data_IF_027602807420
#
_entry.id   IF_027602807420
#
_cell.length_a   1.000
_cell.length_b   1.000
_cell.length_c   1.000
_cell.angle_alpha   90.00
_cell.angle_beta   90.00
_cell.angle_gamma   90.00
#
_symmetry.space_group_name_H-M   'P 1'
#
loop_
_entity.id
_entity.type
_entity.pdbx_description
1 polymer ?
#
# COMPACT_ATOMS: atom_id res chain seq x y z
N UNK A 1 21.25 9.56 -14.43
CA UNK A 1 21.55 8.53 -13.82
C UNK A 1 19.76 7.74 -13.64
N UNK A 2 19.01 8.98 -13.04
CA UNK A 2 17.70 8.78 -12.49
C UNK A 2 16.81 8.20 -13.45
N UNK A 3 16.62 9.03 -14.60
CA UNK A 3 16.07 8.84 -15.68
C UNK A 3 16.13 7.97 -16.20
N UNK A 4 17.11 6.78 -15.99
CA UNK A 4 17.64 5.51 -16.40
C UNK A 4 17.20 4.36 -15.87
N UNK A 5 16.97 4.67 -14.40
CA UNK A 5 16.49 3.78 -13.20
C UNK A 5 14.84 3.90 -13.04
N UNK A 6 14.49 4.31 -13.60
CA UNK A 6 12.80 4.98 -13.64
C UNK A 6 12.74 4.21 -14.86
N UNK A 7 12.90 4.27 -16.08
CA UNK A 7 12.83 3.40 -16.70
C UNK A 7 13.44 1.82 -16.79
N UNK A 8 14.38 1.46 -16.39
CA UNK A 8 14.51 -0.03 -15.74
C UNK A 8 13.74 -0.50 -15.02
N UNK A 9 13.38 0.39 -14.24
CA UNK A 9 11.83 -0.30 -13.07
C UNK A 9 10.90 -0.38 -13.47
N UNK A 10 10.11 0.33 -14.67
CA UNK A 10 9.16 0.06 -15.39
C UNK A 10 9.47 -1.23 -16.36
N UNK A 11 10.49 -1.06 -16.97
CA UNK A 11 10.66 -2.42 -17.79
C UNK A 11 10.61 -3.85 -17.06
N UNK A 12 11.12 -3.76 -15.95
CA UNK A 12 11.29 -5.09 -14.42
C UNK A 12 9.93 -5.14 -14.13
N UNK A 13 9.33 -3.73 -14.02
CA UNK A 13 7.50 -4.17 -13.51
C UNK A 13 6.72 -4.69 -14.40
N UNK A 14 6.96 -4.42 -15.66
CA UNK A 14 6.02 -5.26 -16.99
C UNK A 14 6.54 -6.17 -16.87
N UNK A 15 7.76 -6.80 -16.82
CA UNK A 15 8.13 -8.30 -16.67
C UNK A 15 7.58 -9.42 -15.64
N UNK A 16 7.21 -8.19 -14.47
CA UNK A 16 7.32 -8.93 -13.27
C UNK A 16 5.63 -8.97 -13.32
N UNK A 17 4.94 -8.07 -13.92
CA UNK A 17 3.13 -8.41 -13.98
C UNK A 17 3.03 -9.14 -15.44
N UNK A 18 3.47 -9.31 -16.25
CA UNK A 18 3.40 -10.07 -17.45
C UNK A 18 3.75 -11.98 -16.93
N UNK A 19 4.61 -11.91 -15.73
CA UNK A 19 4.64 -12.96 -15.36
C UNK A 19 3.99 -13.13 -14.12
N UNK A 20 3.27 -12.68 -13.51
CA UNK A 20 1.68 -12.86 -12.61
C UNK A 20 0.60 -13.51 -13.29
N UNK A 21 0.57 -12.35 -14.92
CA UNK A 21 -0.79 -12.72 -15.77
C UNK A 21 -0.43 -14.25 -16.29
N UNK A 22 0.25 -14.32 -16.87
CA UNK A 22 1.14 -15.55 -17.59
C UNK A 22 0.58 -16.95 -16.45
N UNK A 23 0.97 -17.18 -14.89
CA UNK A 23 1.35 -17.91 -14.24
C UNK A 23 -0.27 -17.99 -14.00
N UNK A 24 -1.13 -16.97 -13.72
CA UNK A 24 -2.28 -17.04 -12.94
C UNK A 24 -2.92 -17.80 -13.74
N UNK A 25 -3.40 -17.52 -15.47
CA UNK A 25 -3.97 -18.28 -16.78
C UNK A 25 -3.52 -20.29 -16.78
N UNK A 26 -2.43 -20.03 -15.85
CA UNK A 26 -1.61 -21.98 -15.77
C UNK A 26 -2.52 -23.05 -14.82
N UNK A 27 -3.29 -24.23 -15.08
CA UNK A 27 -3.67 -24.95 -14.01
C UNK A 27 -2.32 -25.52 -13.03
N UNK A 28 -3.06 -26.10 -11.90
CA UNK A 28 -1.95 -26.46 -11.20
C UNK A 28 -1.07 -26.99 -11.19
N UNK A 29 -1.05 -28.57 -12.49
CA UNK A 29 -0.07 -29.21 -12.45
C UNK A 29 1.10 -28.44 -13.78
N UNK A 30 0.17 -27.48 -14.22
CA UNK A 30 1.14 -26.56 -15.69
C UNK A 30 1.80 -26.05 -14.44
N UNK A 31 1.23 -25.15 -13.32
CA UNK A 31 2.48 -24.57 -13.11
C UNK A 31 3.51 -25.31 -11.98
N UNK A 32 3.33 -26.29 -11.50
CA UNK A 32 4.24 -27.52 -11.30
C UNK A 32 5.81 -27.52 -12.45
N UNK A 33 4.77 -28.15 -13.75
CA UNK A 33 5.67 -28.58 -14.56
C UNK A 33 6.56 -27.02 -14.83
N UNK A 34 6.24 -26.05 -14.94
CA UNK A 34 7.03 -24.61 -15.62
C UNK A 34 7.37 -23.73 -14.66
N UNK A 35 7.47 -23.72 -13.66
CA UNK A 35 7.66 -23.29 -12.24
C UNK A 35 7.48 -23.69 -10.76
N UNK A 36 8.32 -24.67 -10.98
CA UNK A 36 8.09 -25.73 -9.92
C UNK A 36 8.88 -25.29 -8.06
N UNK A 37 9.74 -24.00 -8.12
CA UNK A 37 9.68 -23.25 -7.34
C UNK A 37 8.52 -22.47 -6.40
N UNK A 38 7.72 -21.78 -7.67
CA UNK A 38 6.63 -21.00 -7.14
C UNK A 38 5.64 -21.99 -7.05
N UNK A 39 5.62 -22.61 -7.22
CA UNK A 39 4.56 -24.00 -6.61
C UNK A 39 5.00 -24.49 -5.63
N UNK A 40 5.88 -24.95 -5.21
CA UNK A 40 6.35 -24.70 -4.24
C UNK A 40 6.42 -23.63 -2.73
N UNK A 41 6.51 -23.14 -3.12
CA UNK A 41 6.25 -22.04 -2.12
C UNK A 41 4.44 -22.17 -1.90
N UNK A 42 3.86 -22.00 -2.65
CA UNK A 42 2.47 -22.00 -2.46
C UNK A 42 2.09 -23.19 -2.12
N UNK A 43 2.85 -24.34 -1.75
CA UNK A 43 2.21 -25.79 -1.22
C UNK A 43 2.65 -25.28 0.32
N UNK A 44 3.87 -24.63 0.61
CA UNK A 44 4.89 -24.28 1.67
C UNK A 44 3.77 -23.24 2.28
N UNK A 45 3.56 -22.30 1.86
CA UNK A 45 2.58 -21.16 2.74
C UNK A 45 1.08 -21.54 3.19
N UNK A 46 0.88 -22.97 2.21
CA UNK A 46 -0.50 -23.65 2.53
C UNK A 46 0.22 -24.84 3.74
N UNK A 47 1.23 -25.25 3.77
CA UNK A 47 1.88 -26.12 5.16
C UNK A 47 1.62 -25.15 6.32
N UNK A 48 2.34 -24.31 5.92
CA UNK A 48 2.81 -23.03 7.02
C UNK A 48 1.86 -22.43 7.44
N UNK A 49 0.68 -22.05 7.07
CA UNK A 49 -0.94 -21.54 7.40
C UNK A 49 -1.29 -22.83 8.17
N UNK A 50 -1.65 -23.66 7.84
CA UNK A 50 -2.40 -25.24 8.26
C UNK A 50 -1.68 -25.24 9.82
N UNK A 51 -0.31 -25.32 9.81
CA UNK A 51 0.16 -25.32 11.26
C UNK A 51 0.52 -24.79 12.32
N UNK A 52 -0.30 -23.34 11.38
CA UNK A 52 -0.12 -22.03 12.40
C UNK A 52 1.36 -21.76 12.61
N UNK A 53 2.42 -21.83 11.84
CA UNK A 53 3.80 -21.19 12.04
C UNK A 53 4.19 -20.33 10.47
N UNK A 54 4.89 -19.52 11.85
CA UNK A 54 5.65 -18.22 10.46
C UNK A 54 6.81 -18.56 9.84
N UNK A 55 7.55 -18.36 8.98
CA UNK A 55 8.78 -18.39 8.45
C UNK A 55 9.12 -17.42 7.62
N UNK A 56 9.73 -16.61 8.44
CA UNK A 56 10.62 -15.57 7.66
C UNK A 56 11.74 -15.95 6.14
N UNK A 57 11.62 -15.08 5.88
CA UNK A 57 12.31 -15.78 4.14
C UNK A 57 12.46 -14.20 3.39
N UNK A 58 13.55 -14.43 2.37
CA UNK A 58 13.60 -12.74 1.32
C UNK A 58 13.33 -13.16 -0.01
N UNK A 59 13.35 -12.39 -0.83
CA UNK A 59 13.13 -12.11 -2.14
C UNK A 59 14.02 -10.95 -3.21
N UNK A 60 13.71 -10.94 -4.18
CA UNK A 60 14.12 -9.32 -4.99
C UNK A 60 13.01 -8.93 -5.46
N UNK A 61 12.81 -7.42 -5.67
CA UNK A 61 11.77 -6.84 -5.76
C UNK A 61 11.81 -6.35 -7.27
N UNK A 62 11.23 -6.03 -7.81
CA UNK A 62 10.93 -5.88 -9.04
C UNK A 62 12.04 -4.36 -9.41
N UNK A 63 12.54 -3.97 -8.84
CA UNK A 63 13.83 -2.21 -8.89
C UNK A 63 14.74 -3.06 -8.39
N UNK A 64 15.18 -4.47 -7.93
CA UNK A 64 16.02 -5.46 -7.14
C UNK A 64 16.66 -5.21 -6.11
N UNK A 65 15.92 -4.63 -5.67
CA UNK A 65 16.20 -4.59 -4.03
C UNK A 65 15.79 -6.01 -3.09
N UNK A 66 16.88 -6.30 -2.14
CA UNK A 66 16.96 -7.65 -1.21
C UNK A 66 15.20 -6.82 -0.36
N UNK A 67 14.35 -7.70 0.02
CA UNK A 67 13.16 -7.01 0.39
C UNK A 67 13.07 -8.70 1.56
N UNK A 68 12.71 -8.23 2.89
CA UNK A 68 12.85 -9.28 3.43
C UNK A 68 10.48 -9.57 3.72
N UNK A 69 10.21 -11.24 4.30
CA UNK A 69 9.07 -11.70 3.72
C UNK A 69 8.74 -12.25 4.92
N UNK A 70 7.36 -12.43 5.38
CA UNK A 70 6.92 -13.17 6.54
C UNK A 70 5.86 -14.31 6.16
N UNK A 71 6.22 -15.21 5.61
CA UNK A 71 5.17 -16.53 5.35
C UNK A 71 4.77 -16.85 6.47
N UNK A 72 2.97 -17.56 6.05
CA UNK A 72 2.45 -17.37 4.96
C UNK A 72 1.54 -16.09 5.21
N UNK A 73 1.83 -14.90 5.68
CA UNK A 73 1.04 -13.89 5.14
C UNK A 73 0.97 -13.35 3.79
N UNK A 74 -0.41 -12.50 3.96
CA UNK A 74 -0.92 -13.22 2.03
C UNK A 74 0.22 -11.93 1.08
N UNK A 75 0.47 -11.28 1.35
CA UNK A 75 0.97 -10.11 0.93
C UNK A 75 2.53 -10.54 0.72
N UNK A 76 3.08 -10.64 1.41
CA UNK A 76 4.76 -11.53 1.51
C UNK A 76 4.83 -12.61 0.34
N UNK A 77 3.66 -13.59 0.87
CA UNK A 77 3.87 -14.45 -0.55
C UNK A 77 3.41 -13.97 -1.48
N UNK A 78 2.53 -13.24 -1.62
CA UNK A 78 2.59 -12.74 -3.06
C UNK A 78 3.56 -12.02 -3.95
N UNK A 79 4.76 -11.12 -3.04
CA UNK A 79 6.29 -10.26 -3.28
C UNK A 79 7.03 -11.28 -3.31
N UNK A 80 6.92 -12.52 -2.34
CA UNK A 80 7.99 -13.43 -2.88
C UNK A 80 7.82 -14.24 -4.33
N UNK A 81 6.66 -14.40 -4.93
CA UNK A 81 6.47 -15.25 -5.88
C UNK A 81 6.81 -14.12 -7.23
N UNK A 82 5.94 -13.07 -6.80
CA UNK A 82 6.54 -12.17 -8.06
C UNK A 82 7.42 -10.93 -7.90
N UNK A 83 8.08 -10.52 -7.07
CA UNK A 83 8.56 -9.96 -6.65
C UNK A 83 8.01 -8.37 -6.80
N UNK A 84 6.68 -8.06 -6.60
CA UNK A 84 5.91 -6.76 -6.82
C UNK A 84 4.43 -7.30 -6.33
N UNK A 85 3.86 -5.90 -5.76
CA UNK A 85 2.86 -5.84 -5.17
C UNK A 85 1.59 -4.44 -6.13
N UNK A 86 0.52 -4.66 -6.10
CA UNK A 86 -0.81 -3.64 -6.78
C UNK A 86 0.06 -3.42 -7.95
N UNK A 87 -0.16 -3.50 -9.07
CA UNK A 87 0.53 -2.70 -10.54
C UNK A 87 0.13 -1.13 -10.40
N UNK A 88 -1.33 -0.97 -10.03
CA UNK A 88 -1.62 0.65 -10.32
C UNK A 88 -0.72 1.34 -9.47
N UNK A 89 -0.87 1.05 -8.34
CA UNK A 89 0.20 1.96 -6.77
C UNK A 89 1.71 1.59 -7.68
N UNK A 90 2.41 1.05 -7.80
CA UNK A 90 3.84 0.61 -7.98
C UNK A 90 3.61 1.61 -9.16
N UNK A 91 2.92 1.74 -10.51
CA UNK A 91 2.96 2.45 -11.85
C UNK A 91 3.07 4.11 -11.06
N UNK A 92 2.18 3.60 -10.11
CA UNK A 92 1.89 5.55 -9.66
C UNK A 92 2.92 5.88 -9.36
N UNK A 93 3.75 5.05 -8.26
CA UNK A 93 5.28 5.95 -7.78
C UNK A 93 6.56 5.97 -8.50
N UNK A 94 6.32 4.99 -9.38
CA UNK A 94 7.19 4.99 -10.19
C UNK A 94 7.54 6.43 -11.66
N UNK A 95 5.81 6.51 -11.69
CA UNK A 95 5.40 7.48 -13.03
C UNK A 95 5.80 9.16 -12.05
N UNK A 96 5.24 9.12 -10.87
CA UNK A 96 5.27 10.45 -10.36
C UNK A 96 6.20 10.90 -9.02
N UNK A 97 6.69 9.90 -8.52
CA UNK A 97 7.82 9.83 -7.67
C UNK A 97 9.17 10.24 -8.29
N UNK A 98 9.76 11.95 -7.73
CA UNK A 98 10.82 12.58 -7.91
C UNK A 98 12.15 12.47 -7.08
N UNK A 99 13.71 12.47 -7.29
CA UNK A 99 14.25 12.81 -6.55
C UNK A 99 14.00 13.97 -6.01
N UNK A 100 14.01 14.01 -4.32
CA UNK A 100 14.08 14.94 -3.20
C UNK A 100 12.31 14.97 -3.01
N UNK A 101 11.46 14.46 -3.16
CA UNK A 101 10.05 13.85 -3.24
C UNK A 101 10.07 14.03 -1.28
N UNK A 102 8.94 14.06 -0.76
CA UNK A 102 8.25 14.18 0.67
C UNK A 102 7.14 13.40 0.37
N UNK A 103 7.52 12.16 0.32
CA UNK A 103 6.42 10.54 0.51
C UNK A 103 5.59 10.17 2.11
N UNK A 104 4.15 10.18 1.96
CA UNK A 104 3.48 9.95 3.29
C UNK A 104 2.85 8.84 2.95
N UNK A 105 3.16 7.43 3.50
CA UNK A 105 2.64 6.18 3.58
C UNK A 105 1.47 5.83 4.29
N UNK A 106 0.51 5.81 4.27
CA UNK A 106 -0.56 5.56 5.49
C UNK A 106 -0.95 3.77 5.02
N UNK A 107 -0.63 3.07 6.05
CA UNK A 107 -0.60 1.62 5.84
C UNK A 107 0.23 0.79 5.34
N UNK A 108 1.45 1.27 5.40
CA UNK A 108 2.71 1.26 5.39
C UNK A 108 3.09 -0.80 5.33
N UNK A 109 2.34 -1.60 6.24
CA UNK A 109 1.95 -2.73 6.26
C UNK A 109 3.80 -2.90 6.28
N UNK A 110 4.44 -4.08 5.79
CA UNK A 110 5.98 -4.49 5.56
C UNK A 110 6.98 -4.01 5.03
N UNK A 111 6.68 -2.80 4.21
CA UNK A 111 7.25 -1.03 4.15
C UNK A 111 7.37 -1.61 2.76
N UNK A 112 6.69 -2.35 1.46
CA UNK A 112 6.96 -2.90 -0.04
C UNK A 112 6.90 -1.39 -0.65
N UNK A 113 6.16 -0.35 -1.04
CA UNK A 113 5.57 0.88 -1.30
C UNK A 113 7.00 2.02 -0.65
N UNK A 114 6.83 1.84 1.04
CA UNK A 114 7.65 2.66 1.41
C UNK A 114 8.97 2.72 1.31
N UNK A 115 9.74 1.35 1.04
CA UNK A 115 10.92 0.80 0.03
C UNK A 115 10.91 1.28 -1.35
N UNK A 116 10.23 1.67 -2.00
CA UNK A 116 10.72 1.82 -3.36
C UNK A 116 10.06 3.00 -3.10
N UNK A 117 9.81 3.92 -2.76
CA UNK A 117 9.75 5.34 -2.42
C UNK A 117 10.94 5.60 -1.96
N UNK A 118 11.31 4.93 -0.97
CA UNK A 118 13.06 5.84 -0.97
C UNK A 118 14.01 5.29 -1.80
N UNK A 119 13.91 4.15 -2.70
CA UNK A 119 14.98 3.87 -3.82
C UNK A 119 14.55 5.25 -4.95
N UNK A 120 13.31 5.60 -5.51
CA UNK A 120 13.06 6.95 -5.78
C UNK A 120 13.29 7.89 -5.66
N UNK A 121 13.08 8.44 -4.67
CA UNK A 121 13.20 9.82 -4.58
C UNK A 121 14.71 9.93 -4.14
N UNK A 122 15.30 9.19 -3.47
CA UNK A 122 16.95 9.03 -3.30
C UNK A 122 17.05 9.56 -1.95
N UNK A 123 18.58 9.92 -1.44
CA UNK A 123 18.98 10.37 0.14
C UNK A 123 18.13 11.76 -0.13
N UNK A 124 18.41 12.29 -0.85
CA UNK A 124 17.60 13.94 -0.35
C UNK A 124 16.15 13.98 -0.63
N UNK A 125 15.33 13.24 -0.58
CA UNK A 125 13.81 12.78 -0.46
C UNK A 125 13.35 12.17 0.96
N UNK A 126 12.13 12.35 1.18
CA UNK A 126 11.96 11.70 2.89
C UNK A 126 10.35 10.88 2.11
N UNK A 127 10.43 9.75 3.38
CA UNK A 127 9.55 8.91 3.19
C UNK A 127 9.19 8.67 4.45
N UNK A 128 7.90 9.14 5.28
CA UNK A 128 7.38 9.61 6.75
C UNK A 128 5.89 8.02 6.28
N UNK A 129 6.36 6.96 6.57
CA UNK A 129 5.45 5.63 6.96
C UNK A 129 4.99 5.66 8.06
N UNK A 130 3.41 5.45 8.09
CA UNK A 130 2.45 5.03 9.57
C UNK A 130 1.78 3.82 8.92
N UNK A 131 2.12 2.69 10.47
CA UNK A 131 1.99 1.58 10.09
C UNK A 131 1.48 0.99 11.79
N UNK A 132 0.27 0.46 12.45
CA UNK A 132 0.02 0.96 14.08
C UNK A 132 0.42 -0.44 14.87
N UNK A 133 0.20 -1.20 14.03
CA UNK A 133 0.44 -2.70 14.60
C UNK A 133 1.81 -3.27 14.84
N UNK A 134 2.20 -3.05 16.05
CA UNK A 134 4.05 -3.43 16.39
C UNK A 134 4.38 -4.97 16.10
N UNK A 135 3.70 -5.66 15.58
CA UNK A 135 4.37 -6.53 15.11
C UNK A 135 4.58 -6.60 13.59
N UNK A 136 3.79 -5.96 12.78
CA UNK A 136 4.00 -5.30 11.32
C UNK A 136 5.01 -4.10 11.30
N UNK A 137 5.13 -3.34 12.20
CA UNK A 137 5.52 -1.87 12.30
C UNK A 137 7.48 -2.76 12.28
N UNK A 138 7.31 -3.82 13.17
CA UNK A 138 8.98 -4.41 13.25
C UNK A 138 9.21 -4.91 12.34
N UNK A 139 8.59 -5.94 11.29
CA UNK A 139 8.28 -5.60 10.02
C UNK A 139 9.33 -4.82 8.90
N UNK A 140 8.21 -3.45 8.96
CA UNK A 140 8.62 -2.09 8.33
C UNK A 140 9.41 -1.90 8.40
N UNK A 141 10.64 -1.63 9.71
CA UNK A 141 11.46 -1.39 10.43
C UNK A 141 12.95 -1.64 9.38
N UNK A 142 12.41 -3.82 9.40
CA UNK A 142 13.60 -4.36 8.61
C UNK A 142 13.75 -4.08 7.48
N UNK A 143 12.88 -3.63 6.56
CA UNK A 143 12.90 -3.01 4.99
C UNK A 143 12.94 -1.79 4.65
N UNK A 144 12.81 -0.53 5.81
CA UNK A 144 12.98 0.14 5.27
C UNK A 144 14.01 0.94 6.55
N UNK A 145 15.26 0.94 6.64
CA UNK A 145 16.50 1.24 7.30
C UNK A 145 17.17 2.50 6.48
N UNK A 146 16.84 3.21 5.47
CA UNK A 146 17.50 3.95 4.94
C UNK A 146 17.43 5.54 6.05
N UNK A 147 18.59 6.47 5.92
CA UNK A 147 18.29 7.80 6.86
C UNK A 147 17.02 8.63 6.75
N UNK A 148 16.79 8.46 5.60
CA UNK A 148 15.71 9.26 4.99
C UNK A 148 14.13 8.94 5.31
N UNK A 149 14.14 7.37 5.94
CA UNK A 149 13.36 6.63 6.06
C UNK A 149 12.63 6.76 7.82
N UNK A 150 11.42 7.77 7.76
CA UNK A 150 10.90 8.22 9.24
C UNK A 150 9.88 7.42 9.81
N UNK A 151 9.67 6.25 10.23
CA UNK A 151 8.56 5.49 10.71
C UNK A 151 7.87 5.54 11.53
N UNK A 152 6.47 5.44 11.65
CA UNK A 152 5.83 5.86 12.73
C UNK A 152 4.63 4.74 13.18
N UNK A 153 5.04 4.04 14.71
CA UNK A 153 3.99 3.30 14.63
C UNK A 153 2.91 3.94 15.29
N UNK A 154 2.09 4.15 15.04
CA UNK A 154 0.79 4.87 15.08
C UNK A 154 -0.11 4.88 13.94
N UNK A 155 -1.79 4.73 13.81
CA UNK A 155 -2.43 5.03 13.04
C UNK A 155 -2.94 6.31 12.45
N UNK A 156 -3.61 6.99 11.40
CA UNK A 156 -3.54 7.78 10.98
C UNK A 156 -4.88 8.00 11.13
N UNK A 157 -5.66 8.88 11.71
CA UNK A 157 -7.03 9.38 11.55
C UNK A 157 -7.03 10.28 11.70
N UNK A 158 -8.68 10.93 11.91
CA UNK A 158 -9.22 12.45 11.70
C UNK A 158 -9.03 13.40 12.72
N UNK A 159 -8.46 12.74 13.98
CA UNK A 159 -8.46 13.36 15.74
C UNK A 159 -7.09 12.97 15.69
N UNK A 160 -6.75 13.45 16.81
CA UNK A 160 -5.45 12.88 18.16
C UNK A 160 -6.23 11.99 18.97
N UNK A 161 -5.96 10.67 18.84
CA UNK A 161 -6.88 9.73 19.84
C UNK A 161 -6.25 8.54 20.29
N UNK A 162 -6.50 7.54 20.77
CA UNK A 162 -5.56 5.95 21.04
C UNK A 162 -7.34 5.53 20.62
N UNK A 163 -6.98 4.06 19.52
CA UNK A 163 -7.84 4.09 19.00
C UNK A 163 -7.54 2.53 19.52
N UNK A 164 -8.69 1.87 19.10
CA UNK A 164 -8.33 -0.05 19.08
C UNK A 164 -8.58 -0.97 18.21
N UNK A 165 -7.11 -1.56 17.18
CA UNK A 165 -7.30 -1.96 16.28
C UNK A 165 -7.16 -3.72 16.54
N UNK A 166 -7.75 -4.19 15.38
CA UNK A 166 -8.31 -5.93 15.36
C UNK A 166 -6.96 -6.12 14.75
N UNK A 167 -6.22 -6.84 15.58
CA UNK A 167 -4.79 -7.28 15.18
C UNK A 167 -5.10 -9.18 15.01
N UNK A 168 -5.45 -9.77 13.36
CA UNK A 168 -5.67 -11.07 12.90
C UNK A 168 -4.24 -11.72 13.02
N UNK A 169 -3.19 -11.31 13.40
CA UNK A 169 -1.71 -12.19 13.56
C UNK A 169 -1.26 -12.05 12.01
N UNK A 170 0.19 -12.48 12.41
CA UNK A 170 1.23 -12.46 10.77
C UNK A 170 0.79 -13.10 9.89
N UNK A 171 -0.39 -14.20 10.11
CA UNK A 171 -0.87 -14.54 8.57
C UNK A 171 -1.69 -13.71 7.73
N UNK A 172 -2.57 -12.72 8.84
CA UNK A 172 -3.35 -11.67 7.86
C UNK A 172 -3.31 -10.31 8.35
N UNK A 173 -1.77 -9.87 8.95
CA UNK A 173 -1.51 -8.98 9.09
C UNK A 173 -2.08 -7.65 8.20
N UNK A 174 -2.34 -7.99 6.75
CA UNK A 174 -2.30 -7.22 5.56
C UNK A 174 -4.21 -6.92 5.61
N UNK A 175 -4.86 -7.62 7.13
CA UNK A 175 -6.66 -6.93 6.97
C UNK A 175 -6.56 -6.07 8.54
N UNK A 176 -5.28 -5.78 9.21
CA UNK A 176 -5.52 -5.26 10.72
C UNK A 176 -6.19 -3.97 10.15
N UNK A 177 -6.99 -3.55 10.98
CA UNK A 177 -7.94 -2.46 10.90
C UNK A 177 -8.72 -2.08 12.26
N UNK A 178 -8.97 -0.73 12.53
CA UNK A 178 -10.11 -0.21 13.59
C UNK A 178 -11.32 -1.19 13.10
N UNK A 179 -11.57 -1.84 11.73
CA UNK A 179 -13.40 -2.17 11.52
C UNK A 179 -13.16 -3.63 11.51
N UNK A 180 -14.04 -3.84 11.31
CA UNK A 180 -13.88 -5.71 10.74
C UNK A 180 -13.01 -5.99 9.85
N UNK A 181 -12.64 -6.98 9.86
CA UNK A 181 -11.48 -7.32 8.44
C UNK A 181 -12.18 -7.54 7.02
N UNK A 182 -11.93 -7.08 6.09
CA UNK A 182 -12.17 -7.12 4.59
C UNK A 182 -12.26 -8.79 4.42
N UNK A 183 -12.80 -9.68 5.31
CA UNK A 183 -12.64 -10.87 4.76
C UNK A 183 -14.14 -11.58 5.32
N UNK A 184 -14.54 -12.46 4.65
CA UNK A 184 -15.73 -13.12 4.44
C UNK A 184 -15.91 -13.67 6.05
N UNK A 185 -17.52 -13.21 6.32
CA UNK A 185 -17.43 -13.71 8.12
C UNK A 185 -17.27 -14.91 8.54
N UNK A 186 -17.64 -16.07 7.56
CA UNK A 186 -17.35 -17.39 7.91
C UNK A 186 -16.08 -17.99 8.25
N UNK A 187 -14.72 -16.93 7.24
CA UNK A 187 -13.42 -17.47 7.50
C UNK A 187 -13.08 -16.14 8.32
N UNK A 188 -12.94 -15.68 9.18
CA UNK A 188 -12.74 -14.51 9.98
C UNK A 188 -11.34 -15.03 11.40
N UNK A 189 -10.20 -15.11 11.00
CA UNK A 189 -9.37 -15.74 12.22
C UNK A 189 -9.82 -15.17 13.39
N UNK A 190 -9.57 -15.36 14.60
CA UNK A 190 -9.85 -15.03 15.74
C UNK A 190 -9.02 -13.63 15.94
N UNK A 191 -9.36 -12.02 15.69
CA UNK A 191 -8.03 -10.75 16.45
C UNK A 191 -8.09 -10.53 17.81
N UNK A 192 -6.95 -10.25 18.11
CA UNK A 192 -6.49 -9.58 19.27
C UNK A 192 -7.01 -7.96 19.30
N UNK A 193 -7.34 -7.35 20.29
CA UNK A 193 -7.49 -5.87 20.26
C UNK A 193 -5.84 -5.42 20.82
N UNK A 194 -5.80 -4.40 19.98
CA UNK A 194 -4.11 -3.60 20.08
C UNK A 194 -4.68 -2.01 19.97
N UNK A 195 -4.33 -1.42 20.84
CA UNK A 195 -4.22 -0.21 21.68
C UNK A 195 -3.11 0.60 21.14
N UNK A 196 -3.84 1.72 20.23
CA UNK A 196 -2.95 2.30 19.37
C UNK A 196 -2.46 3.96 19.26
N UNK A 197 -1.77 4.81 18.99
CA UNK A 197 -1.79 6.28 19.09
C UNK A 197 -2.40 6.64 17.52
N UNK A 198 -3.12 6.90 17.25
CA UNK A 198 -3.62 7.79 16.18
C UNK A 198 -3.48 9.44 16.29
N UNK A 199 -2.95 9.54 15.11
CA UNK A 199 -3.07 11.20 15.08
C UNK A 199 -2.99 11.60 13.39
N UNK A 200 -3.52 12.85 13.45
CA UNK A 200 -3.97 13.87 11.83
C UNK A 200 -2.50 14.20 11.06
N UNK A 201 -2.72 13.65 10.21
CA UNK A 201 -1.60 14.04 8.77
C UNK A 201 -1.24 15.58 9.10
N UNK A 202 -2.32 16.68 9.46
CA UNK A 202 -2.48 18.29 9.07
C UNK A 202 -1.16 18.62 10.22
N UNK A 203 -1.44 17.72 11.61
CA UNK A 203 -0.86 17.75 12.60
C UNK A 203 0.61 17.74 12.52
N UNK A 204 0.76 16.62 12.20
CA UNK A 204 2.08 15.84 11.87
C UNK A 204 3.48 16.27 10.89
N UNK A 205 2.47 17.10 9.58
CA UNK A 205 2.83 17.71 8.57
C UNK A 205 3.53 19.24 9.62
N UNK A 206 2.55 20.30 10.10
CA UNK A 206 2.94 20.69 10.75
C UNK A 206 3.86 20.92 11.90
N UNK A 207 3.98 19.73 12.62
CA UNK A 207 5.10 19.87 13.92
C UNK A 207 6.36 19.11 13.28
N UNK A 208 6.64 18.46 11.88
CA UNK A 208 7.41 17.94 11.23
C UNK A 208 8.21 19.12 10.41
N UNK A 209 6.91 19.88 9.88
CA UNK A 209 7.56 20.98 9.05
C UNK A 209 7.66 20.99 7.38
N UNK A 210 6.85 19.27 7.17
CA UNK A 210 6.69 18.88 5.87
C UNK A 210 6.18 19.14 4.88
N UNK A 211 5.98 18.95 3.59
CA UNK A 211 5.00 19.44 2.89
C UNK A 211 5.39 18.29 1.82
N UNK A 212 4.10 17.51 2.07
CA UNK A 212 4.09 16.40 1.01
C UNK A 212 3.84 16.38 -0.28
N UNK A 213 4.41 15.94 -1.11
CA UNK A 213 4.16 15.98 -2.87
C UNK A 213 3.52 14.37 -3.35
N UNK A 214 3.49 13.17 -2.33
CA UNK A 214 2.99 12.50 -2.90
C UNK A 214 2.44 11.92 -1.33
N UNK A 215 0.99 11.09 -1.34
CA UNK A 215 0.57 10.10 -0.43
C UNK A 215 -0.49 9.40 -0.97
N UNK A 216 -0.02 8.26 0.19
CA UNK A 216 -0.40 6.89 -0.23
C UNK A 216 -1.45 6.57 1.21
N UNK A 217 -2.62 6.01 0.26
CA UNK A 217 -3.87 5.87 1.45
C UNK A 217 -4.50 4.21 1.65
N UNK A 218 -4.05 4.02 2.34
CA UNK A 218 -4.89 1.82 2.37
C UNK A 218 -4.30 1.85 3.46
N UNK A 219 -5.98 2.19 4.22
CA UNK A 219 -6.07 1.77 5.72
C UNK A 219 -6.90 1.06 6.27
N UNK A 220 -7.43 -0.07 5.21
CA UNK A 220 -7.75 -1.33 5.79
C UNK A 220 -9.36 -0.61 5.93
N UNK A 221 -10.10 0.56 5.09
CA UNK A 221 -11.21 0.94 5.32
C UNK A 221 -11.20 2.08 6.23
N UNK A 222 -10.06 2.87 6.85
CA UNK A 222 -10.45 4.14 7.41
C UNK A 222 -10.05 5.11 6.41
N UNK A 223 -10.16 5.02 5.28
CA UNK A 223 -9.85 6.29 4.36
C UNK A 223 -10.15 7.82 4.73
N UNK A 224 -11.98 7.35 4.83
CA UNK A 224 -12.61 8.50 5.00
C UNK A 224 -11.79 9.18 6.43
N UNK A 225 -11.71 8.96 7.69
CA UNK A 225 -11.12 9.62 8.42
C UNK A 225 -9.61 9.83 8.58
N UNK A 226 -9.15 9.17 7.34
CA UNK A 226 -7.70 9.54 7.66
C UNK A 226 -7.87 10.92 6.30
N UNK A 227 -8.49 11.05 5.25
CA UNK A 227 -8.91 12.28 4.69
C UNK A 227 -9.15 13.72 5.70
N UNK A 228 -10.18 13.17 6.31
CA UNK A 228 -10.29 14.32 7.03
C UNK A 228 -9.08 14.94 8.21
N UNK A 229 -8.44 13.75 8.66
CA UNK A 229 -7.72 14.61 9.00
C UNK A 229 -6.37 15.11 8.50
N UNK A 230 -6.48 15.58 6.69
CA UNK A 230 -5.64 15.74 6.54
C UNK A 230 -5.88 17.08 5.42
N UNK A 231 -7.27 17.68 5.93
CA UNK A 231 -7.88 18.87 5.10
C UNK A 231 -7.17 20.01 5.00
N UNK A 232 -6.02 20.49 5.37
CA UNK A 232 -5.34 21.35 5.28
C UNK A 232 -4.18 21.07 4.30
N UNK A 233 -3.67 20.08 4.28
CA UNK A 233 -2.74 19.38 3.83
C UNK A 233 -2.98 19.18 1.85
N UNK A 234 -4.31 18.88 1.92
CA UNK A 234 -5.66 18.79 0.31
C UNK A 234 -5.33 19.97 -0.05
N UNK A 235 -5.66 20.91 0.83
CA UNK A 235 -5.94 22.58 0.77
C UNK A 235 -5.00 23.16 0.16
N UNK A 236 -3.74 23.00 0.91
CA UNK A 236 -2.20 23.93 0.93
C UNK A 236 -1.32 23.52 0.07
N UNK A 237 -1.28 22.26 0.37
CA UNK A 237 0.21 21.19 -0.27
C UNK A 237 -0.39 20.37 -1.48
N UNK A 238 -1.72 20.09 -1.74
CA UNK A 238 -2.46 19.66 -3.10
C UNK A 238 -1.60 18.33 -3.47
N UNK A 239 -1.12 17.13 -2.55
CA UNK A 239 -0.02 16.17 -3.06
C UNK A 239 -0.99 15.25 -4.32
N UNK A 240 -0.26 14.59 -4.57
CA UNK A 240 -0.80 13.76 -5.78
C UNK A 240 -1.59 12.65 -4.64
N UNK A 241 -2.25 11.86 -4.46
CA UNK A 241 -3.00 10.75 -3.72
C UNK A 241 -3.51 9.49 -4.55
N UNK A 242 -2.46 8.19 -4.02
CA UNK A 242 -3.37 7.06 -4.34
C UNK A 242 -3.84 6.78 -3.34
N UNK A 243 -4.95 6.47 -3.54
CA UNK A 243 -6.12 5.29 -2.26
C UNK A 243 -6.59 4.44 -2.41
N UNK A 244 -6.85 3.79 -1.81
CA UNK A 244 -7.45 2.54 -2.00
C UNK A 244 -8.95 2.94 -1.56
N UNK A 245 -9.98 2.34 -2.38
CA UNK A 245 -11.31 1.87 -1.94
C UNK A 245 -11.85 0.68 -2.54
N UNK A 246 -12.92 -0.11 -1.50
CA UNK A 246 -13.61 -0.84 -2.03
C UNK A 246 -14.75 -1.01 -0.89
N UNK A 247 -16.19 -1.29 -1.67
CA UNK A 247 -17.42 -1.58 -0.79
C UNK A 247 -17.37 -2.98 -0.47
N UNK A 248 -16.99 -3.30 0.70
CA UNK A 248 -16.80 -4.81 1.13
C UNK A 248 -17.62 -5.00 2.10
N UNK A 249 -18.74 -4.34 2.20
CA UNK A 249 -20.05 -4.49 3.44
C UNK A 249 -19.64 -4.51 4.81
N UNK A 250 -18.64 -3.51 5.02
CA UNK A 250 -18.16 -3.63 6.42
C UNK A 250 -19.25 -2.41 6.88
N UNK A 251 -19.45 -2.51 8.20
CA UNK A 251 -20.28 -1.55 8.53
C UNK A 251 -19.67 0.06 9.12
N UNK A 252 -20.27 0.63 8.90
CA UNK A 252 -20.33 1.97 9.40
C UNK A 252 -18.17 2.66 8.47
N UNK A 253 -18.55 2.31 7.59
CA UNK A 253 -17.46 2.34 6.88
C UNK A 253 -18.03 3.43 5.76
N UNK A 254 -17.62 4.57 5.25
CA UNK A 254 -17.31 5.63 4.27
C UNK A 254 -17.80 4.67 2.80
N UNK A 255 -18.71 4.88 1.85
CA UNK A 255 -18.70 4.29 0.24
C UNK A 255 -17.32 4.84 -0.31
N UNK A 256 -16.86 4.00 -0.95
CA UNK A 256 -15.98 4.83 -1.83
C UNK A 256 -16.28 5.74 -2.53
N UNK A 257 -17.03 5.68 -3.09
CA UNK A 257 -18.18 6.99 -4.02
C UNK A 257 -17.93 8.39 -3.37
N UNK A 258 -17.93 8.40 -1.98
CA UNK A 258 -17.89 9.62 -1.17
C UNK A 258 -16.04 9.59 -0.86
N UNK A 259 -15.46 8.97 -0.59
CA UNK A 259 -14.00 8.89 -0.22
C UNK A 259 -13.46 9.83 -1.80
N UNK A 260 -13.52 9.31 -2.92
CA UNK A 260 -13.52 9.94 -3.95
C UNK A 260 -14.08 11.34 -4.27
N UNK A 261 -15.20 11.70 -3.67
CA UNK A 261 -16.01 13.19 -4.06
C UNK A 261 -15.59 13.81 -3.19
N UNK A 262 -15.33 13.72 -2.29
CA UNK A 262 -14.70 13.81 -0.59
C UNK A 262 -13.49 14.56 -1.16
N UNK A 263 -12.29 13.79 -1.87
CA UNK A 263 -11.09 14.80 -2.05
C UNK A 263 -11.24 15.45 -3.32
N UNK A 264 -12.05 15.08 -4.66
CA UNK A 264 -12.91 15.76 -5.77
C UNK A 264 -12.83 17.34 -5.43
N UNK A 265 -13.34 17.55 -4.36
CA UNK A 265 -14.40 18.90 -3.56
C UNK A 265 -12.78 19.74 -3.20
N UNK A 266 -11.64 19.26 -2.91
CA UNK A 266 -10.49 20.03 -3.05
C UNK A 266 -9.41 20.19 -4.85
N UNK A 267 -10.63 20.15 -5.68
CA UNK A 267 -10.10 20.33 -7.07
C UNK A 267 -9.12 19.65 -7.32
N UNK A 268 -9.16 18.26 -6.97
CA UNK A 268 -8.81 17.09 -7.63
C UNK A 268 -9.82 16.30 -8.90
N UNK A 269 -8.39 15.59 -9.82
CA UNK A 269 -9.08 14.94 -10.88
C UNK A 269 -8.69 13.28 -10.82
N UNK A 270 -9.85 12.41 -10.64
CA UNK A 270 -9.43 11.14 -10.28
C UNK A 270 -9.00 10.29 -11.73
N UNK A 271 -8.16 9.26 -11.43
CA UNK A 271 -7.36 8.57 -12.60
C UNK A 271 -7.32 7.39 -12.11
N UNK A 272 -7.43 5.99 -12.77
CA UNK A 272 -6.98 4.54 -12.72
C UNK A 272 -6.41 4.07 -13.66
N UNK A 273 -5.60 3.30 -13.22
CA UNK A 273 -4.84 2.57 -14.32
C UNK A 273 -5.88 1.35 -14.80
N UNK A 274 -5.64 1.84 -16.14
CA UNK A 274 -6.15 0.59 -17.32
C UNK A 274 -5.79 0.85 -18.60
N UNK A 275 -5.60 -0.46 -19.02
CA UNK A 275 -4.96 -0.84 -20.80
C UNK A 275 -3.60 0.05 -20.63
N UNK A 276 -2.80 -0.34 -20.01
CA UNK A 276 -1.58 0.26 -19.86
C UNK A 276 -1.45 1.60 -19.73
N UNK A 277 -2.31 2.67 -19.11
CA UNK A 277 -2.09 4.12 -18.74
C UNK A 277 -2.69 4.64 -17.72
N UNK A 278 -2.89 5.61 -17.35
CA UNK A 278 -3.36 6.29 -16.42
C UNK A 278 -4.82 7.01 -17.17
N UNK A 279 -6.32 6.69 -16.73
CA UNK A 279 -7.44 6.80 -17.65
C UNK A 279 -8.17 7.85 -16.82
N UNK A 280 -9.04 9.00 -17.29
CA UNK A 280 -9.65 9.45 -16.35
C UNK A 280 -11.34 8.20 -15.86
N UNK A 281 -11.07 8.49 -14.35
CA UNK A 281 -12.05 7.61 -13.54
C UNK A 281 -13.28 8.15 -13.79
N UNK A 282 -14.05 7.42 -13.99
CA UNK A 282 -15.53 7.86 -13.83
C UNK A 282 -16.24 6.97 -12.53
N UNK A 283 -16.52 8.24 -11.55
CA UNK A 283 -17.21 7.89 -10.37
C UNK A 283 -18.29 7.15 -10.13
N UNK A 284 -18.53 5.62 -9.68
CA UNK A 284 -19.13 4.42 -9.60
C UNK A 284 -20.12 4.47 -8.29
N UNK A 285 -21.20 3.98 -8.55
CA UNK A 285 -21.98 3.70 -6.89
C UNK A 285 -21.15 2.50 -6.17
N UNK A 286 -20.69 1.32 -6.83
CA UNK A 286 -20.21 0.34 -6.10
C UNK A 286 -18.83 -0.11 -6.80
N UNK A 287 -17.68 -0.10 -5.74
CA UNK A 287 -16.40 -0.81 -5.86
C UNK A 287 -16.19 -1.97 -5.50
N UNK A 288 -15.76 -3.02 -5.81
CA UNK A 288 -15.07 -4.16 -5.41
C UNK A 288 -13.82 -4.09 -4.60
N UNK A 289 -12.37 -3.78 -5.17
CA UNK A 289 -11.60 -3.16 -4.56
C UNK A 289 -10.67 -2.82 -5.76
N UNK A 290 -10.04 -1.34 -5.45
CA UNK A 290 -9.88 -0.40 -6.47
C UNK A 290 -8.39 0.38 -6.20
N UNK A 291 -7.26 1.00 -6.92
CA UNK A 291 -6.22 1.78 -6.73
C UNK A 291 -6.75 2.69 -7.59
N UNK A 292 -7.09 4.03 -6.69
CA UNK A 292 -7.60 5.13 -7.23
C UNK A 292 -6.37 6.25 -7.34
N UNK A 293 -5.68 7.08 -8.24
CA UNK A 293 -4.74 8.29 -8.14
C UNK A 293 -5.60 9.53 -8.33
N UNK A 294 -5.36 10.20 -7.43
CA UNK A 294 -6.23 11.46 -7.46
C UNK A 294 -5.09 12.40 -7.94
N UNK A 295 -5.18 13.78 -8.65
CA UNK A 295 -4.07 14.66 -9.36
C UNK A 295 -4.78 15.80 -9.00
N UNK A 296 -4.08 16.98 -8.60
CA UNK A 296 -4.66 18.59 -8.31
C UNK A 296 -4.80 19.19 -9.48
N UNK A 297 -5.83 19.69 -10.04
CA UNK A 297 -6.06 20.15 -11.55
C UNK A 297 -5.18 21.59 -11.88
N UNK A 298 -4.72 22.16 -10.95
CA UNK A 298 -3.65 22.98 -10.76
C UNK A 298 -2.61 22.76 -11.15
N UNK A 299 -1.53 21.58 -11.74
CA UNK A 299 -0.69 20.80 -11.90
C UNK A 299 -1.02 20.39 -13.37
N UNK A 300 0.18 20.12 -14.80
CA UNK A 300 0.09 19.47 -15.84
C UNK A 300 0.54 18.13 -15.25
N UNK A 301 0.29 17.07 -16.23
CA UNK A 301 0.98 15.58 -15.69
C UNK A 301 0.82 15.25 -17.12
N UNK A 302 1.80 14.30 -17.59
CA UNK A 302 2.14 13.55 -18.57
C UNK A 302 1.08 12.04 -18.17
N UNK A 303 0.09 11.62 -18.80
CA UNK A 303 -0.44 10.39 -17.94
C UNK A 303 -0.26 9.10 -18.88
#
# INVERSE_FOLDING_TARGET
MLKKFAEHVEAHLNSAVHRRKRLSSLSWGRRLLTTPNMFATTVQCSLLRHMNLDRKSSCTTFWGKKFNVILPEVVSSEILRFGYLEEAVARAFVKFLSPGDTVIDVGGHIGFFSSLALDLVGPNGQVHTFEPVPTTFACLKRNCFEENAYLNNAAVWCENTELEINDYGTSFSAFNSVRDARLPRIKQPKSNSVKVKAITIDDYCNDKKIKPSFVKVDAESAEKEVLQGMTNTLKNHQPIICIEVGDLGVDHTARSKEIIEFIMNFSYDSYEWRENSFKKHKVRNDYKHSNILMLPKNKSYTL
#
